data_IF_128905084369
#
_entry.id   IF_128905084369
#
_cell.length_a   1.000
_cell.length_b   1.000
_cell.length_c   1.000
_cell.angle_alpha   90.00
_cell.angle_beta   90.00
_cell.angle_gamma   90.00
#
_symmetry.space_group_name_H-M   'P 1'
#
loop_
_entity.id
_entity.type
_entity.pdbx_description
1 polymer ?
#
# COMPACT_ATOMS: atom_id res chain seq x y z
N UNK A 1 25.05 8.28 6.61
CA UNK A 1 23.81 7.96 5.91
C UNK A 1 24.09 8.82 4.59
N UNK A 2 23.52 7.81 3.44
CA UNK A 2 23.90 8.12 2.28
C UNK A 2 22.42 8.66 1.72
N UNK A 3 22.38 9.62 1.43
CA UNK A 3 21.39 10.42 0.80
C UNK A 3 21.07 10.24 -1.08
N UNK A 4 20.42 9.73 -1.63
CA UNK A 4 20.42 9.88 -2.94
C UNK A 4 20.07 11.25 -3.46
N UNK A 5 20.65 11.75 -4.82
CA UNK A 5 19.33 13.01 -5.12
C UNK A 5 18.46 12.26 -5.50
N UNK A 6 17.46 13.28 -5.70
CA UNK A 6 15.93 13.24 -6.49
C UNK A 6 15.50 12.33 -7.45
N UNK A 7 16.85 12.82 -8.48
CA UNK A 7 17.21 11.88 -10.33
C UNK A 7 17.36 11.04 -9.98
N UNK A 8 18.39 10.32 -8.87
CA UNK A 8 18.29 8.65 -9.07
C UNK A 8 17.11 8.09 -8.75
N UNK A 9 16.74 8.41 -7.27
CA UNK A 9 15.21 7.97 -6.97
C UNK A 9 14.49 7.89 -8.25
N UNK A 10 14.05 9.12 -8.66
CA UNK A 10 13.28 8.72 -10.03
C UNK A 10 13.67 7.36 -11.37
N UNK A 11 14.89 7.67 -11.62
CA UNK A 11 15.65 6.77 -12.51
C UNK A 11 15.72 5.42 -11.89
N UNK A 12 15.76 5.08 -10.16
CA UNK A 12 15.45 3.72 -10.10
C UNK A 12 13.90 3.61 -9.67
N UNK A 13 13.59 4.28 -9.79
CA UNK A 13 11.48 4.28 -10.05
C UNK A 13 11.04 3.72 -11.28
N UNK A 14 11.62 4.39 -12.07
CA UNK A 14 11.42 4.36 -14.11
C UNK A 14 12.09 3.10 -13.97
N UNK A 15 13.01 2.27 -13.40
CA UNK A 15 13.73 0.95 -13.83
C UNK A 15 13.11 -0.15 -13.17
N UNK A 16 12.26 -0.24 -12.13
CA UNK A 16 11.28 -1.00 -12.24
C UNK A 16 10.41 -1.07 -12.77
N UNK A 17 9.79 0.38 -13.29
CA UNK A 17 8.37 0.42 -13.61
C UNK A 17 8.64 -0.16 -15.21
N UNK A 18 9.78 0.05 -15.60
CA UNK A 18 10.01 -0.17 -17.24
C UNK A 18 10.43 -1.93 -17.05
N UNK A 19 10.51 -3.13 -16.10
CA UNK A 19 10.52 -3.91 -16.10
C UNK A 19 9.07 -4.80 -16.21
N UNK A 20 8.19 -3.73 -15.96
CA UNK A 20 6.75 -3.46 -15.88
C UNK A 20 5.89 -4.13 -17.39
N UNK A 21 6.54 -3.19 -18.33
CA UNK A 21 6.54 -2.90 -19.46
C UNK A 21 7.34 -3.41 -20.56
N UNK A 22 8.19 -4.07 -20.28
CA UNK A 22 9.65 -4.60 -21.26
C UNK A 22 9.08 -5.41 -22.07
N UNK A 23 7.88 -6.40 -21.61
CA UNK A 23 7.31 -7.71 -22.67
C UNK A 23 6.57 -6.79 -24.06
N UNK A 24 6.40 -7.61 -24.67
CA UNK A 24 5.49 -7.15 -26.06
C UNK A 24 4.13 -7.25 -25.78
N UNK A 25 3.73 -8.17 -24.98
CA UNK A 25 2.53 -7.78 -24.01
C UNK A 25 2.08 -7.46 -22.95
N UNK A 26 0.94 -7.02 -22.37
CA UNK A 26 0.75 -5.87 -21.28
C UNK A 26 1.15 -6.88 -20.12
N UNK A 27 1.89 -6.35 -19.05
CA UNK A 27 1.69 -7.49 -17.57
C UNK A 27 0.31 -7.13 -17.30
N UNK A 28 0.33 -7.98 -15.71
CA UNK A 28 -0.73 -7.94 -15.09
C UNK A 28 -0.79 -7.65 -13.28
N UNK A 29 -1.81 -7.08 -12.83
CA UNK A 29 -1.81 -7.01 -11.41
C UNK A 29 -2.65 -8.49 -10.86
N UNK A 30 -2.06 -8.97 -10.10
CA UNK A 30 -2.97 -9.77 -9.54
C UNK A 30 -3.37 -9.96 -7.82
N UNK A 31 -4.15 -9.83 -7.45
CA UNK A 31 -4.59 -10.26 -6.22
C UNK A 31 -4.66 -11.50 -5.52
N UNK A 32 -4.04 -12.07 -4.52
CA UNK A 32 -3.62 -13.16 -3.91
C UNK A 32 -3.86 -13.46 -2.57
N UNK A 33 -4.72 -14.88 -2.48
CA UNK A 33 -4.49 -15.38 -0.42
C UNK A 33 -3.09 -15.64 0.08
N UNK A 34 -3.22 -15.73 0.71
CA UNK A 34 -2.03 -15.52 2.03
C UNK A 34 -1.28 -17.01 1.57
N UNK A 35 -1.57 -18.20 0.97
CA UNK A 35 -1.19 -19.06 0.56
C UNK A 35 -0.81 -18.75 -1.05
N UNK A 36 -1.13 -17.93 -1.60
CA UNK A 36 -0.94 -17.37 -3.27
C UNK A 36 -1.66 -18.35 -3.95
N UNK A 37 -2.61 -18.28 -3.65
CA UNK A 37 -3.89 -18.64 -4.46
C UNK A 37 -4.30 -17.41 -5.13
N UNK A 38 -4.47 -17.20 -6.20
CA UNK A 38 -4.80 -16.11 -7.19
C UNK A 38 -6.68 -16.15 -6.94
N UNK A 39 -6.72 -14.86 -6.48
CA UNK A 39 -8.52 -14.25 -6.54
C UNK A 39 -8.84 -13.29 -7.77
N UNK A 40 -7.70 -12.40 -8.61
CA UNK A 40 -7.90 -11.78 -9.39
C UNK A 40 -7.14 -11.98 -10.66
N UNK A 41 -7.13 -11.36 -11.37
CA UNK A 41 -6.33 -10.50 -12.70
C UNK A 41 -6.88 -9.67 -13.27
N UNK A 42 -5.90 -8.68 -13.19
CA UNK A 42 -6.41 -7.06 -13.90
C UNK A 42 -5.41 -7.35 -14.99
N UNK A 43 -5.87 -7.60 -16.26
CA UNK A 43 -4.50 -6.99 -17.55
C UNK A 43 -4.34 -4.98 -17.29
N UNK A 44 -3.29 -5.25 -17.37
CA UNK A 44 -2.50 -3.18 -16.98
C UNK A 44 -2.54 -2.47 -18.53
N UNK A 45 -2.58 -1.17 -18.77
CA UNK A 45 -1.89 -0.85 -19.82
C UNK A 45 -0.87 -1.09 -19.74
N UNK A 46 -0.86 -0.08 -21.16
CA UNK A 46 1.25 -0.08 -21.98
C UNK A 46 1.09 1.07 -22.24
N UNK A 47 1.92 1.70 -21.68
CA UNK A 47 2.85 1.72 -19.99
C UNK A 47 1.95 1.37 -19.20
N UNK A 48 2.31 0.73 -17.82
CA UNK A 48 1.46 0.02 -16.81
C UNK A 48 0.88 1.33 -16.28
N UNK A 49 2.69 2.32 -15.51
CA UNK A 49 2.41 3.25 -14.89
C UNK A 49 2.59 4.44 -15.67
N UNK A 50 2.14 5.82 -14.73
CA UNK A 50 2.72 6.97 -15.52
C UNK A 50 4.16 7.42 -14.85
N UNK A 51 5.34 8.26 -15.92
CA UNK A 51 6.20 8.48 -15.07
C UNK A 51 6.62 8.96 -13.70
N UNK A 52 7.73 8.42 -12.98
CA UNK A 52 7.87 9.24 -11.63
C UNK A 52 7.29 10.17 -11.59
N UNK A 53 6.87 10.99 -10.33
CA UNK A 53 6.96 12.83 -9.84
C UNK A 53 7.05 12.70 -8.50
N UNK A 54 8.12 12.72 -7.97
CA UNK A 54 8.86 12.76 -6.84
C UNK A 54 8.95 11.42 -5.97
N UNK A 55 9.50 10.57 -6.87
CA UNK A 55 9.52 9.23 -6.36
C UNK A 55 8.80 7.98 -6.13
N UNK A 56 7.35 8.99 -6.85
CA UNK A 56 6.30 8.20 -6.94
C UNK A 56 5.93 8.10 -7.89
N UNK A 57 4.85 7.01 -8.87
CA UNK A 57 4.49 6.58 -9.97
C UNK A 57 3.21 5.88 -9.56
N UNK A 58 2.29 6.40 -10.41
CA UNK A 58 1.21 6.19 -10.09
C UNK A 58 0.40 5.45 -11.06
N UNK A 59 -0.12 4.05 -10.67
CA UNK A 59 -0.88 3.37 -11.42
C UNK A 59 -1.58 3.83 -12.88
N UNK A 60 -1.51 3.81 -14.01
CA UNK A 60 -2.26 3.87 -14.99
C UNK A 60 -3.70 3.53 -15.74
N UNK A 61 -4.88 4.48 -15.34
CA UNK A 61 -5.99 4.17 -15.45
C UNK A 61 -6.85 3.62 -14.15
N UNK A 62 -6.35 3.95 -13.16
CA UNK A 62 -7.36 4.37 -12.27
C UNK A 62 -8.50 5.32 -12.12
N UNK A 63 -9.42 5.07 -11.36
CA UNK A 63 -9.87 3.68 -10.94
C UNK A 63 -9.87 2.61 -12.28
N UNK A 64 -9.21 1.05 -11.28
CA UNK A 64 -9.43 -0.39 -12.05
C UNK A 64 -10.13 -0.75 -11.70
N UNK A 65 -10.73 -1.54 -12.87
CA UNK A 65 -11.97 -2.74 -11.94
C UNK A 65 -11.84 -4.10 -12.45
N UNK A 66 -11.48 -5.11 -12.10
CA UNK A 66 -11.69 -6.30 -12.65
C UNK A 66 -12.56 -7.11 -11.74
N UNK A 67 -12.86 -8.39 -12.39
CA UNK A 67 -13.82 -9.38 -11.63
C UNK A 67 -12.90 -10.47 -10.87
N UNK A 68 -13.36 -10.77 -9.81
CA UNK A 68 -12.88 -11.62 -8.98
C UNK A 68 -12.89 -13.12 -9.57
N UNK A 69 -12.16 -14.10 -9.89
CA UNK A 69 -12.43 -15.43 -10.50
C UNK A 69 -12.39 -15.96 -8.90
N UNK A 70 -12.19 -16.43 -7.99
CA UNK A 70 -12.40 -16.84 -7.18
C UNK A 70 -12.91 -16.16 -5.72
N UNK A 71 -13.47 -16.97 -4.66
CA UNK A 71 -13.46 -16.75 -3.55
C UNK A 71 -12.35 -16.75 -2.47
N UNK A 72 -12.12 -15.87 -1.23
CA UNK A 72 -11.14 -15.64 -0.46
C UNK A 72 -11.01 -14.28 0.00
N UNK A 73 -9.81 -14.37 0.85
CA UNK A 73 -9.47 -13.16 1.56
C UNK A 73 -8.20 -12.97 0.86
N UNK A 74 -8.51 -11.54 0.36
CA UNK A 74 -6.81 -10.80 -0.52
C UNK A 74 -5.97 -10.67 0.72
N UNK A 75 -5.25 -11.25 0.67
CA UNK A 75 -3.38 -10.62 1.87
C UNK A 75 -2.15 -10.41 0.73
N UNK A 76 -2.04 -10.11 -0.48
CA UNK A 76 -1.29 -10.02 -1.05
C UNK A 76 -1.87 -10.22 -2.46
N UNK A 77 -0.65 -8.86 -3.05
CA UNK A 77 -0.98 -8.50 -4.54
C UNK A 77 0.39 -8.61 -5.26
N UNK A 78 0.20 -8.59 -6.34
CA UNK A 78 1.91 -8.70 -7.28
C UNK A 78 1.52 -8.46 -8.66
N UNK A 79 2.22 -6.95 -9.60
CA UNK A 79 2.46 -7.07 -10.89
C UNK A 79 3.45 -7.62 -11.42
N UNK A 80 3.45 -8.34 -12.63
CA UNK A 80 3.62 -9.02 -13.53
C UNK A 80 4.11 -8.54 -14.84
N UNK A 81 5.60 -8.63 -15.53
CA UNK A 81 5.62 -8.49 -17.10
C UNK A 81 4.71 -9.38 -17.77
N UNK A 82 4.32 -9.15 -19.30
CA UNK A 82 3.50 -10.23 -19.81
C UNK A 82 4.18 -11.18 -20.65
N UNK A 83 5.56 -11.67 -19.60
CA UNK A 83 5.97 -13.02 -19.63
C UNK A 83 5.45 -13.51 -18.16
N UNK A 84 4.82 -12.81 -17.36
CA UNK A 84 4.59 -13.98 -16.36
C UNK A 84 5.61 -13.54 -15.24
N UNK A 85 6.45 -13.03 -15.08
CA UNK A 85 7.47 -12.46 -14.58
C UNK A 85 7.15 -11.82 -13.29
N UNK A 86 7.38 -11.99 -11.91
CA UNK A 86 6.71 -11.30 -10.65
C UNK A 86 8.02 -10.45 -10.72
N UNK A 87 7.80 -9.00 -11.03
CA UNK A 87 8.12 -7.49 -11.01
C UNK A 87 8.10 -6.89 -9.86
N UNK A 88 6.55 -6.82 -8.93
CA UNK A 88 6.19 -6.19 -7.61
C UNK A 88 5.43 -6.79 -6.75
N UNK A 89 5.72 -7.32 -6.07
CA UNK A 89 5.19 -7.68 -5.13
C UNK A 89 4.61 -6.92 -3.51
N UNK A 90 3.41 -6.84 -3.11
CA UNK A 90 3.15 -6.63 -1.83
C UNK A 90 2.17 -7.07 -0.53
N UNK A 91 1.57 -6.66 0.46
CA UNK A 91 0.66 -6.31 1.59
C UNK A 91 -0.78 -6.06 0.82
N UNK A 92 -1.70 -6.88 1.09
CA UNK A 92 -2.68 -6.22 0.74
C UNK A 92 -3.73 -6.49 2.13
N UNK A 93 -4.76 -5.11 2.10
CA UNK A 93 -5.62 -5.23 3.76
C UNK A 93 -6.43 -3.82 3.65
N UNK A 94 -6.99 -4.13 4.22
CA UNK A 94 -8.12 -2.51 5.06
C UNK A 94 -7.68 -1.36 5.78
N UNK A 95 -7.72 -0.16 5.12
CA UNK A 95 -7.47 0.73 5.92
C UNK A 95 -8.46 0.91 7.71
N UNK A 96 -7.76 1.52 8.05
CA UNK A 96 -8.41 1.46 9.61
C UNK A 96 -8.40 2.99 10.40
N UNK A 97 -10.26 3.27 10.42
CA UNK A 97 -10.09 4.83 11.19
C UNK A 97 -9.11 4.64 12.43
N UNK A 98 -8.56 6.24 12.62
CA UNK A 98 -7.49 6.53 13.90
C UNK A 98 -9.11 7.07 14.81
N UNK A 99 -8.95 6.07 16.11
CA UNK A 99 -9.58 6.36 17.18
C UNK A 99 -9.08 6.67 18.52
N UNK A 100 -7.46 7.33 18.18
CA UNK A 100 -6.91 7.95 19.25
C UNK A 100 -5.53 8.78 18.57
N UNK A 101 -5.19 10.01 19.22
CA UNK A 101 -4.16 10.89 18.76
C UNK A 101 -3.27 11.46 19.53
N UNK A 102 -2.13 11.25 19.93
CA UNK A 102 -1.08 11.67 21.20
C UNK A 102 -0.09 12.32 20.37
N UNK A 103 0.06 13.73 20.66
CA UNK A 103 0.69 14.35 20.20
C UNK A 103 2.48 14.29 21.57
N UNK A 104 1.89 14.38 22.62
CA UNK A 104 2.98 14.52 23.26
C UNK A 104 4.02 13.28 23.06
N UNK A 105 2.93 12.07 23.01
CA UNK A 105 3.54 10.78 23.01
C UNK A 105 4.09 10.35 21.80
N UNK A 106 3.49 11.03 21.17
CA UNK A 106 3.90 10.84 19.33
C UNK A 106 2.94 9.26 19.10
N UNK A 107 1.80 8.99 19.62
CA UNK A 107 0.85 7.84 19.24
C UNK A 107 -0.25 8.20 18.37
N UNK A 108 -0.46 6.95 17.60
CA UNK A 108 -1.91 6.88 16.97
C UNK A 108 -2.28 5.40 17.38
N UNK A 109 -3.53 5.56 18.02
CA UNK A 109 -4.53 4.21 18.65
C UNK A 109 -5.25 3.95 17.58
N UNK A 110 -5.59 2.56 17.28
CA UNK A 110 -6.44 1.99 15.88
C UNK A 110 -7.73 0.53 16.76
N UNK A 111 -8.63 0.88 16.18
CA UNK A 111 -9.17 -0.44 16.57
C UNK A 111 -8.62 -2.31 16.01
N UNK A 112 -8.78 -3.45 16.79
CA UNK A 112 -7.83 -4.03 16.25
C UNK A 112 -6.15 -4.48 16.53
N UNK A 113 -5.94 -5.62 16.39
CA UNK A 113 -4.97 -6.10 16.43
C UNK A 113 -4.23 -5.87 15.12
N UNK A 114 -3.14 -5.12 14.80
CA UNK A 114 -2.01 -4.65 13.54
C UNK A 114 -0.63 -4.61 14.22
N UNK A 115 -0.25 -5.24 15.53
CA UNK A 115 0.86 -5.12 15.39
C UNK A 115 1.84 -6.35 15.51
N UNK A 116 1.31 -7.05 14.44
CA UNK A 116 1.97 -7.94 13.06
C UNK A 116 2.50 -7.28 11.58
N UNK A 117 1.33 -6.32 11.48
CA UNK A 117 1.74 -5.50 10.44
C UNK A 117 2.42 -4.34 11.19
N UNK A 118 2.54 -3.53 11.75
CA UNK A 118 3.23 -2.46 12.09
C UNK A 118 4.29 -2.43 13.13
N UNK A 119 5.23 -3.28 12.54
CA UNK A 119 6.73 -3.43 13.15
C UNK A 119 7.17 -2.64 13.00
N UNK A 120 8.18 -2.35 13.78
CA UNK A 120 9.23 -1.10 14.19
C UNK A 120 10.26 -1.05 12.56
N UNK A 121 10.26 0.10 12.12
CA UNK A 121 10.68 0.51 10.93
C UNK A 121 9.49 0.55 9.59
N UNK A 122 8.61 -0.27 10.05
CA UNK A 122 7.52 -0.39 8.54
C UNK A 122 6.99 1.07 8.57
N UNK A 123 6.35 1.70 7.81
CA UNK A 123 6.05 2.67 6.93
C UNK A 123 4.56 2.57 6.68
N UNK A 124 3.73 3.12 7.27
CA UNK A 124 2.41 3.69 6.95
C UNK A 124 1.54 5.10 6.68
N UNK A 125 1.05 5.27 6.09
CA UNK A 125 0.00 6.76 5.83
C UNK A 125 -1.33 6.89 6.02
N UNK A 126 -1.02 8.38 6.87
CA UNK A 126 -2.43 8.79 7.19
C UNK A 126 -2.76 10.31 6.24
N UNK A 127 -4.42 9.69 6.20
CA UNK A 127 -4.92 10.39 5.04
C UNK A 127 -5.95 10.84 5.90
N UNK A 128 -6.71 12.10 5.16
CA UNK A 128 -7.98 12.92 5.35
C UNK A 128 -8.15 13.18 7.14
N UNK A 129 -7.11 13.84 7.61
CA UNK A 129 -6.65 14.28 9.24
C UNK A 129 -6.53 15.74 9.12
N UNK A 130 -7.51 16.26 10.26
CA UNK A 130 -7.14 17.80 10.01
C UNK A 130 -5.64 18.47 10.34
N UNK A 131 -4.44 17.61 10.52
CA UNK A 131 -3.40 17.93 11.10
C UNK A 131 -2.11 17.19 10.55
N UNK A 132 -2.65 15.82 10.58
CA UNK A 132 -1.70 14.91 10.46
C UNK A 132 -1.41 14.28 9.40
N UNK A 133 -2.02 14.47 8.22
CA UNK A 133 -1.54 13.57 6.47
C UNK A 133 -0.32 13.74 5.76
N UNK A 134 0.27 12.95 5.85
CA UNK A 134 1.45 12.12 5.72
C UNK A 134 2.28 10.57 5.74
N UNK A 135 3.31 10.47 5.55
CA UNK A 135 3.62 9.00 5.85
C UNK A 135 4.87 9.45 7.13
N UNK A 136 4.79 7.80 7.85
CA UNK A 136 5.02 7.74 8.92
C UNK A 136 5.60 6.14 9.45
N UNK A 137 6.72 6.48 10.53
CA UNK A 137 7.84 5.30 10.39
C UNK A 137 7.16 4.83 11.80
N UNK A 138 6.95 3.31 11.85
CA UNK A 138 6.65 2.57 13.15
C UNK A 138 7.90 2.78 14.10
N UNK A 139 7.81 3.33 15.23
CA UNK A 139 8.85 2.81 16.74
C UNK A 139 8.46 1.74 17.08
N UNK A 140 7.21 1.42 17.81
CA UNK A 140 6.88 0.49 18.00
C UNK A 140 5.28 0.18 17.82
N UNK A 141 4.11 -1.09 17.98
CA UNK A 141 3.17 -1.26 17.97
C UNK A 141 2.90 -1.96 19.07
N UNK A 142 1.71 -1.78 20.01
CA UNK A 142 1.33 -2.43 21.32
C UNK A 142 -0.12 -2.64 21.03
N UNK A 143 -1.10 -3.97 21.16
CA UNK A 143 -1.58 -4.32 21.24
C UNK A 143 -2.45 -4.52 22.75
N UNK A 144 -3.34 -3.78 23.06
CA UNK A 144 -3.91 -3.81 24.42
C UNK A 144 -5.51 -3.53 24.72
N UNK A 145 -5.96 -4.21 24.94
CA UNK A 145 -7.93 -3.70 24.98
C UNK A 145 -8.40 -3.65 23.99
N UNK A 146 -8.09 -4.34 22.86
CA UNK A 146 -9.06 -3.74 21.49
C UNK A 146 -8.31 -3.45 20.75
N UNK A 147 -7.41 -2.44 21.15
CA UNK A 147 -6.78 -1.28 20.46
C UNK A 147 -5.07 -1.39 20.29
N UNK A 148 -5.14 -1.31 18.42
CA UNK A 148 -3.26 -1.11 18.73
C UNK A 148 -2.61 0.58 18.90
N UNK A 149 -1.94 0.82 19.80
CA UNK A 149 -1.00 1.52 19.65
C UNK A 149 0.30 1.89 19.44
N UNK A 150 0.35 2.59 18.04
CA UNK A 150 1.26 3.12 17.17
C UNK A 150 1.97 3.95 17.82
N UNK A 151 3.81 4.19 18.06
CA UNK A 151 4.35 5.05 18.49
C UNK A 151 5.33 5.62 17.15
N UNK A 152 5.31 6.83 16.71
CA UNK A 152 5.83 6.84 15.26
C UNK A 152 7.20 7.84 15.74
N UNK A 153 7.95 7.59 14.44
CA UNK A 153 9.22 8.77 14.64
C UNK A 153 8.82 10.47 14.15
N UNK A 154 8.19 10.62 13.31
CA UNK A 154 7.60 12.02 12.93
C UNK A 154 6.87 12.84 14.11
N UNK A 155 6.67 14.25 13.95
CA UNK A 155 6.13 14.85 14.59
C UNK A 155 4.85 14.51 14.53
N UNK A 156 3.86 14.55 15.82
CA UNK A 156 2.41 14.53 15.33
C UNK A 156 1.96 15.88 15.63
N UNK A 157 1.41 17.01 14.94
CA UNK A 157 1.46 18.39 15.00
C UNK A 157 -0.37 18.66 15.41
N UNK A 158 -1.13 17.66 15.47
CA UNK A 158 -2.50 17.80 15.68
C UNK A 158 -3.05 16.85 16.42
N UNK A 159 -4.03 17.02 17.86
CA UNK A 159 -4.72 16.00 18.35
C UNK A 159 -5.86 15.79 18.17
N UNK A 160 -6.44 16.00 17.35
CA UNK A 160 -7.66 16.13 16.62
C UNK A 160 -7.60 14.14 16.28
N UNK A 161 -8.42 13.63 16.49
CA UNK A 161 -8.76 12.24 15.97
C UNK A 161 -9.93 12.55 14.67
N UNK A 162 -9.36 12.03 13.77
CA UNK A 162 -9.81 11.53 12.55
C UNK A 162 -8.93 11.45 11.29
N UNK A 163 -9.40 10.86 10.57
CA UNK A 163 -8.53 10.67 9.24
C UNK A 163 -8.08 9.11 8.95
N UNK A 164 -7.73 8.25 8.33
CA UNK A 164 -7.50 6.62 8.53
C UNK A 164 -6.25 6.75 8.47
N UNK A 165 -6.01 5.70 8.36
CA UNK A 165 -4.46 4.71 8.73
C UNK A 165 -4.66 3.60 7.66
N UNK A 166 -3.41 3.80 6.93
CA UNK A 166 -3.29 2.76 5.72
C UNK A 166 -2.38 2.05 5.99
N UNK A 167 -2.14 0.81 6.73
CA UNK A 167 -1.03 -0.04 6.76
C UNK A 167 -0.20 -0.84 5.95
N UNK A 168 -1.26 -1.20 4.97
CA UNK A 168 -0.79 -2.19 3.64
C UNK A 168 -0.28 -1.45 2.42
N UNK A 169 0.50 -2.06 1.31
CA UNK A 169 1.03 -1.30 0.13
C UNK A 169 -0.58 -1.17 -0.76
N UNK A 170 -1.54 -2.02 -0.29
CA UNK A 170 -2.56 -1.68 -1.51
C UNK A 170 -3.65 -2.26 -0.26
N UNK A 171 -4.69 -1.17 -0.62
CA UNK A 171 -5.72 -1.17 0.35
C UNK A 171 -6.90 -1.61 -0.65
N UNK A 172 -8.16 -2.64 -0.06
CA UNK A 172 -9.02 -2.66 -0.39
C UNK A 172 -10.12 -2.15 0.73
N UNK A 173 -11.65 -1.89 0.30
CA UNK A 173 -12.34 -1.81 0.94
C UNK A 173 -12.84 -2.31 1.59
N UNK A 174 -12.69 -3.89 0.92
CA UNK A 174 -13.16 -5.05 1.34
C UNK A 174 -12.32 -6.29 1.06
N UNK A 175 -10.89 -6.71 1.51
CA UNK A 175 -10.71 -7.71 1.29
C UNK A 175 -10.99 -9.36 1.11
N UNK A 176 -11.98 -9.54 1.61
CA UNK A 176 -13.17 -10.72 1.37
C UNK A 176 -13.78 -10.44 0.17
N UNK A 177 -13.28 -11.64 -0.88
CA UNK A 177 -13.65 -11.74 -2.19
C UNK A 177 -14.61 -12.52 -2.25
N UNK A 178 -15.87 -12.18 -2.98
CA UNK A 178 -16.79 -13.44 -3.78
C UNK A 178 -16.39 -13.91 -5.84
N UNK A 179 -16.34 -15.09 -5.84
CA UNK A 179 -16.24 -15.12 -7.21
C UNK A 179 -17.28 -14.58 -7.70
N UNK A 180 -17.36 -13.61 -9.36
CA UNK A 180 -17.90 -12.70 -9.73
C UNK A 180 -17.78 -11.54 -9.48
N UNK A 181 -17.57 -11.04 -7.92
CA UNK A 181 -17.45 -10.18 -7.35
C UNK A 181 -16.17 -8.74 -8.59
N UNK A 182 -17.16 -7.81 -8.41
CA UNK A 182 -16.29 -6.39 -9.09
C UNK A 182 -15.47 -6.17 -8.16
N UNK A 183 -14.38 -5.86 -8.27
CA UNK A 183 -13.22 -5.57 -7.29
C UNK A 183 -12.71 -3.77 -7.79
N UNK A 184 -13.19 -2.40 -6.80
CA UNK A 184 -12.32 -1.13 -7.91
C UNK A 184 -11.55 -1.26 -7.10
N UNK A 185 -9.72 -0.93 -7.83
CA UNK A 185 -8.86 -0.74 -7.00
C UNK A 185 -8.80 1.29 -7.50
N UNK A 186 -9.10 1.97 -6.23
CA UNK A 186 -9.09 3.48 -6.28
C UNK A 186 -7.96 4.19 -6.76
N UNK A 187 -6.46 3.34 -6.42
CA UNK A 187 -5.37 4.02 -6.61
C UNK A 187 -4.41 2.70 -6.36
N UNK A 188 -3.43 3.04 -7.03
CA UNK A 188 -1.77 2.60 -6.00
C UNK A 188 -1.22 3.34 -6.90
N UNK A 189 0.21 3.19 -6.04
CA UNK A 189 1.08 4.32 -6.12
C UNK A 189 2.46 3.18 -5.57
N UNK A 190 3.34 3.51 -6.55
CA UNK A 190 4.58 2.36 -6.47
C UNK A 190 5.75 3.76 -5.97
N UNK A 191 5.99 3.49 -4.18
CA UNK A 191 7.11 4.18 -4.11
C UNK A 191 8.76 3.19 -4.19
N UNK A 192 9.72 3.77 -4.45
CA UNK A 192 11.29 2.55 -4.51
C UNK A 192 11.56 3.31 -2.81
N UNK A 193 11.34 2.14 -1.86
CA UNK A 193 12.08 2.71 -0.68
C UNK A 193 13.24 2.76 0.17
N UNK A 194 13.24 3.40 0.86
CA UNK A 194 14.90 3.79 1.01
C UNK A 194 15.27 2.62 1.55
N UNK A 195 15.71 1.61 1.45
CA UNK A 195 16.40 0.20 2.01
C UNK A 195 17.56 1.35 3.02
#
# INVERSE_FOLDING_TARGET
MLTHESDTQDAATSAVLDLIDAAATAGDLQLLTAADAVLLTQLLSDPAFADPVGHVAALSGTPIAATAAAAGTAAKFRFRDGDGTTILSGSVGQSVAIAGVSTGAKTFSIAGDLSAVLTAGAVFRVSGSTGNDGYYTVVSATHADGTTTVTVVEAITDATVDGTLHPYDLTLDNPALVAGQTVNIPSYTYRALKA
#
